data_IF_628687319199
#
_entry.id   IF_628687319199
#
_cell.length_a   1.000
_cell.length_b   1.000
_cell.length_c   1.000
_cell.angle_alpha   90.00
_cell.angle_beta   90.00
_cell.angle_gamma   90.00
#
_symmetry.space_group_name_H-M   'P 1'
#
loop_
_entity.id
_entity.type
_entity.pdbx_description
1 polymer ?
#
# COMPACT_ATOMS: atom_id res chain seq x y z
N UNK A 1 -5.93 -5.89 21.22
CA UNK A 1 -4.87 -6.15 21.92
C UNK A 1 -3.72 -5.76 20.63
N UNK A 2 -3.65 -5.15 19.50
CA UNK A 2 -2.88 -4.16 19.22
C UNK A 2 -1.92 -5.18 18.20
N UNK A 3 -2.23 -6.24 17.82
CA UNK A 3 -1.66 -7.38 17.47
C UNK A 3 -2.09 -7.65 15.79
N UNK A 4 -0.70 -7.55 14.94
CA UNK A 4 -1.29 -7.67 13.81
C UNK A 4 -0.36 -8.95 13.10
N UNK A 5 -0.88 -9.65 12.20
CA UNK A 5 0.08 -10.79 11.77
C UNK A 5 0.54 -9.84 10.14
N UNK A 6 2.26 -11.01 10.28
CA UNK A 6 2.73 -9.86 8.93
C UNK A 6 3.29 -11.43 8.07
N UNK A 7 2.76 -12.43 8.47
CA UNK A 7 3.64 -13.05 7.80
C UNK A 7 3.17 -13.43 6.43
N UNK A 8 4.18 -14.00 5.86
CA UNK A 8 4.23 -15.09 4.30
C UNK A 8 3.12 -15.69 4.04
N UNK A 9 1.93 -15.42 3.15
CA UNK A 9 0.67 -15.94 2.83
C UNK A 9 -0.45 -15.20 3.78
N UNK A 10 -0.19 -14.12 4.50
CA UNK A 10 -0.98 -13.61 5.69
C UNK A 10 -2.60 -12.84 3.73
N UNK A 11 -4.02 -12.71 4.57
CA UNK A 11 -4.79 -12.10 3.96
C UNK A 11 -4.51 -10.75 4.10
N UNK A 12 -4.56 -10.36 2.64
CA UNK A 12 -3.77 -8.77 2.51
C UNK A 12 -4.82 -7.88 2.86
N UNK A 13 -6.13 -8.02 2.91
CA UNK A 13 -7.22 -7.49 3.28
C UNK A 13 -7.76 -7.29 4.24
N UNK A 14 -7.20 -8.33 5.13
CA UNK A 14 -7.62 -8.32 6.99
C UNK A 14 -6.14 -8.00 7.42
N UNK A 15 -4.99 -8.08 6.35
CA UNK A 15 -3.98 -7.19 7.46
C UNK A 15 -4.15 -5.84 7.12
N UNK A 16 -4.56 -5.12 5.83
CA UNK A 16 -5.16 -3.85 6.48
C UNK A 16 -6.18 -3.61 7.54
N UNK A 17 -7.26 -3.95 7.06
CA UNK A 17 -7.76 -4.30 8.89
C UNK A 17 -7.41 -4.31 9.92
N UNK A 18 -6.28 -4.69 10.43
CA UNK A 18 -5.68 -5.48 11.41
C UNK A 18 -4.79 -3.95 11.68
N UNK A 19 -3.89 -3.15 10.73
CA UNK A 19 -3.22 -2.46 10.77
C UNK A 19 -4.09 -0.63 10.79
N UNK A 20 -5.28 -0.55 10.27
CA UNK A 20 -5.57 0.15 10.29
C UNK A 20 -6.66 0.45 11.89
N UNK A 21 -7.37 -0.63 12.54
CA UNK A 21 -7.28 -0.53 13.64
C UNK A 21 -6.17 -0.49 14.85
N UNK A 22 -4.52 -0.09 14.74
CA UNK A 22 -3.35 -0.06 15.52
C UNK A 22 -3.90 1.71 15.59
N UNK A 23 -3.83 1.94 17.38
CA UNK A 23 -4.14 3.71 17.04
C UNK A 23 -2.65 4.35 16.32
N UNK A 24 -3.18 5.39 15.93
CA UNK A 24 -1.80 6.53 14.83
C UNK A 24 -1.64 5.54 13.99
N UNK A 25 -2.21 4.64 13.18
CA UNK A 25 -1.68 3.91 12.01
C UNK A 25 -2.78 4.64 11.30
N UNK A 26 -2.46 5.23 9.81
CA UNK A 26 -3.33 5.83 8.62
C UNK A 26 -3.20 4.84 7.23
N UNK A 27 -4.11 5.08 6.09
CA UNK A 27 -4.08 4.51 5.11
C UNK A 27 -3.10 4.32 4.36
N UNK A 28 -2.11 5.25 4.29
CA UNK A 28 -1.21 5.25 3.70
C UNK A 28 -0.13 4.82 4.19
N UNK A 29 -0.11 4.66 5.55
CA UNK A 29 1.49 3.74 6.39
C UNK A 29 0.81 2.47 5.78
N UNK A 30 -0.21 1.72 6.29
CA UNK A 30 -0.88 0.61 5.71
C UNK A 30 -0.48 0.23 4.41
N UNK A 31 -0.88 0.68 3.07
CA UNK A 31 -0.08 0.45 2.04
C UNK A 31 1.29 0.49 1.61
N UNK A 32 2.15 1.45 2.52
CA UNK A 32 3.05 1.22 2.37
C UNK A 32 3.56 -0.02 2.95
N UNK A 33 3.04 -0.68 4.13
CA UNK A 33 3.47 -2.16 4.98
C UNK A 33 2.73 -3.44 3.93
N UNK A 34 1.62 -3.05 3.23
CA UNK A 34 1.25 -4.32 2.40
C UNK A 34 1.82 -4.08 0.97
N UNK A 35 2.46 -2.76 0.80
CA UNK A 35 3.52 -3.26 -0.29
C UNK A 35 5.01 -3.92 -0.39
N UNK A 36 5.64 -3.59 0.92
CA UNK A 36 6.81 -3.90 1.34
C UNK A 36 6.94 -5.02 1.94
N UNK A 37 5.41 -5.58 3.27
CA UNK A 37 5.89 -6.77 3.51
C UNK A 37 5.27 -7.77 3.33
N UNK A 38 3.94 -7.27 2.44
CA UNK A 38 2.87 -8.33 2.00
C UNK A 38 3.15 -8.71 0.41
N UNK A 39 4.23 -7.96 0.09
CA UNK A 39 4.34 -8.34 -1.78
C UNK A 39 3.08 -8.05 -2.86
N UNK A 40 2.24 -6.92 -1.75
CA UNK A 40 1.16 -6.56 -2.34
C UNK A 40 1.13 -6.10 -3.72
N UNK A 41 0.55 -6.28 -4.61
CA UNK A 41 0.72 -5.73 -6.42
C UNK A 41 -0.12 -4.50 -6.53
N UNK A 42 -1.38 -4.87 -5.82
CA UNK A 42 -2.27 -3.74 -6.13
C UNK A 42 -2.73 -2.86 -5.19
N UNK A 43 -1.41 -2.51 -4.12
CA UNK A 43 -1.79 -1.08 -3.42
C UNK A 43 -1.09 -0.14 -3.91
N UNK A 44 -1.80 0.93 -3.36
CA UNK A 44 -1.03 2.24 -3.88
C UNK A 44 -1.32 3.13 -2.24
N UNK A 45 -1.04 4.25 -1.63
CA UNK A 45 -1.30 5.33 -0.99
C UNK A 45 -2.28 5.85 -1.12
N UNK A 46 -3.26 6.43 -0.46
CA UNK A 46 -4.43 6.74 -0.96
C UNK A 46 -4.34 8.31 -2.03
N UNK A 47 -4.50 8.42 -3.12
CA UNK A 47 -4.15 9.21 -4.14
C UNK A 47 -5.10 9.44 -5.13
N UNK A 48 -5.88 10.24 -5.36
CA UNK A 48 -7.22 10.46 -6.19
C UNK A 48 -6.61 10.30 -7.78
N UNK A 49 -5.14 10.42 -8.18
CA UNK A 49 -4.22 10.30 -9.32
C UNK A 49 -3.91 8.91 -9.69
N UNK A 50 -4.11 7.79 -8.95
CA UNK A 50 -4.23 6.74 -9.03
C UNK A 50 -4.93 6.03 -9.90
N UNK A 51 -5.08 5.53 -10.92
CA UNK A 51 -6.00 5.07 -11.89
C UNK A 51 -6.28 3.90 -11.87
N UNK A 52 -7.51 3.53 -11.78
CA UNK A 52 -8.32 1.99 -11.45
C UNK A 52 -7.85 1.23 -12.99
N UNK A 53 -7.73 2.07 -13.90
CA UNK A 53 -6.99 1.26 -15.30
C UNK A 53 -5.49 0.67 -15.21
N UNK A 54 -4.66 0.53 -14.00
CA UNK A 54 -3.34 0.10 -13.33
C UNK A 54 -3.46 -1.26 -12.80
N UNK A 55 -5.08 -1.63 -12.20
CA UNK A 55 -4.90 -2.44 -11.55
C UNK A 55 -4.90 -4.31 -12.54
N UNK A 56 -4.16 -4.94 -11.95
CA UNK A 56 -4.21 -5.26 -10.41
C UNK A 56 -2.50 -5.06 -10.23
N UNK A 57 -1.58 -4.26 -10.86
CA UNK A 57 -0.63 -3.50 -11.01
C UNK A 57 -0.26 -2.27 -10.54
N UNK A 58 -1.12 -1.53 -9.62
CA UNK A 58 -1.04 -0.67 -9.00
C UNK A 58 -0.07 0.08 -8.66
N UNK A 59 0.64 -1.01 -7.21
CA UNK A 59 1.58 -0.85 -7.00
C UNK A 59 3.34 -0.52 -7.50
N UNK A 60 3.16 -1.32 -8.42
CA UNK A 60 4.46 -1.11 -9.78
C UNK A 60 4.25 -0.44 -10.21
N UNK A 61 3.36 0.47 -10.93
CA UNK A 61 3.17 1.96 -11.45
C UNK A 61 3.16 2.55 -10.75
N UNK A 62 3.23 2.93 -9.48
CA UNK A 62 3.68 4.09 -8.97
C UNK A 62 5.19 3.84 -8.56
N UNK A 63 5.68 2.71 -8.30
CA UNK A 63 7.32 2.75 -7.90
C UNK A 63 8.16 2.90 -9.58
N UNK A 64 7.56 2.93 -10.41
CA UNK A 64 8.22 2.96 -11.93
C UNK A 64 7.84 4.25 -11.98
N UNK A 65 6.92 5.15 -11.70
CA UNK A 65 6.81 6.67 -12.31
C UNK A 65 7.56 7.58 -11.12
N UNK A 66 7.96 6.96 -9.52
CA UNK A 66 8.93 7.43 -8.58
C UNK A 66 10.40 7.15 -9.10
N UNK A 67 11.03 5.69 -9.62
CA UNK A 67 11.66 5.68 -10.25
C UNK A 67 12.04 6.61 -11.32
N UNK A 68 11.25 6.54 -12.11
CA UNK A 68 11.68 7.99 -13.36
C UNK A 68 11.79 9.29 -12.34
N UNK A 69 11.29 9.43 -10.96
CA UNK A 69 10.90 11.16 -11.24
C UNK A 69 9.70 11.29 -11.09
N UNK A 70 9.29 11.27 -12.06
CA UNK A 70 7.07 11.36 -12.26
C UNK A 70 6.50 11.37 -11.12
N UNK A 71 6.26 10.80 -10.04
CA UNK A 71 5.45 10.99 -8.93
C UNK A 71 6.09 11.61 -7.35
N UNK A 72 7.20 12.71 -7.38
CA UNK A 72 7.45 13.18 -6.13
C UNK A 72 7.68 14.65 -6.43
N UNK A 73 7.39 15.08 -8.20
CA UNK A 73 7.87 16.33 -8.18
C UNK A 73 6.93 17.56 -7.51
N UNK A 74 5.68 17.06 -6.80
CA UNK A 74 4.28 18.06 -6.70
C UNK A 74 4.23 17.73 -4.75
N UNK A 75 4.77 17.25 -3.85
CA UNK A 75 4.08 16.80 -3.13
C UNK A 75 5.03 17.42 -1.62
#
# INVERSE_FOLDING_TARGET
DGTVRLDPGADRDDAERALLAVPGMDARTAAVVRTRALADPDTAPPDPTVPDSWRPWRSYAVNHLRAAGDWEQDR
#
